data_IF_017160734864
#
_entry.id   IF_017160734864
#
_cell.length_a   1.000
_cell.length_b   1.000
_cell.length_c   1.000
_cell.angle_alpha   90.00
_cell.angle_beta   90.00
_cell.angle_gamma   90.00
#
_symmetry.space_group_name_H-M   'P 1'
#
loop_
_entity.id
_entity.type
_entity.pdbx_description
1 polymer ?
#
# COMPACT_ATOMS: atom_id res chain seq x y z
N UNK A 1 9.92 -25.20 46.47
CA UNK A 1 11.24 -25.46 47.38
C UNK A 1 12.61 -26.05 46.65
N UNK A 2 13.10 -24.96 45.71
CA UNK A 2 14.16 -24.98 45.71
C UNK A 2 14.30 -23.28 45.05
N UNK A 3 15.80 -22.90 45.72
CA UNK A 3 15.97 -21.93 46.04
C UNK A 3 17.31 -21.79 45.38
N UNK A 4 18.27 -20.85 44.65
CA UNK A 4 19.49 -20.94 44.11
C UNK A 4 19.19 -19.59 43.48
N UNK A 5 20.11 -18.26 44.23
CA UNK A 5 20.84 -17.72 44.49
C UNK A 5 21.02 -16.74 43.46
N UNK A 6 21.13 -15.76 44.10
CA UNK A 6 21.77 -14.24 43.37
C UNK A 6 23.58 -14.29 43.14
N UNK A 7 23.37 -13.67 42.15
CA UNK A 7 24.83 -12.78 42.00
C UNK A 7 25.34 -12.47 40.68
N UNK A 8 25.58 -11.81 40.06
CA UNK A 8 25.87 -10.74 38.83
C UNK A 8 25.50 -9.24 38.57
N UNK A 9 25.53 -8.23 39.20
CA UNK A 9 25.87 -6.84 39.16
C UNK A 9 26.92 -6.25 37.85
N UNK A 10 26.24 -6.31 36.64
CA UNK A 10 27.20 -5.53 36.08
C UNK A 10 26.25 -4.34 35.95
N UNK A 11 27.20 -2.92 36.01
CA UNK A 11 26.80 -1.77 35.62
C UNK A 11 26.50 -1.38 34.70
N UNK A 12 25.22 -1.03 34.36
CA UNK A 12 24.87 -0.18 32.65
C UNK A 12 25.54 1.44 33.20
N UNK A 13 26.15 1.29 31.83
CA UNK A 13 26.61 3.12 32.00
C UNK A 13 25.32 3.73 31.99
N UNK A 14 25.35 4.37 32.89
CA UNK A 14 24.18 5.80 32.95
C UNK A 14 24.92 6.93 32.28
N UNK A 15 23.86 6.91 30.88
CA UNK A 15 23.36 8.10 29.92
C UNK A 15 22.64 9.28 30.73
N UNK A 16 23.37 10.37 31.14
CA UNK A 16 22.30 11.32 31.59
C UNK A 16 22.06 12.05 29.78
N UNK A 17 20.74 11.43 29.50
CA UNK A 17 20.12 12.17 28.23
C UNK A 17 20.00 13.79 29.13
N UNK A 18 20.87 14.91 28.69
CA UNK A 18 20.19 16.36 28.52
C UNK A 18 19.09 16.14 27.93
N UNK A 19 18.31 17.50 29.55
CA UNK A 19 16.69 17.35 28.78
C UNK A 19 16.80 17.73 27.53
N UNK A 20 16.09 17.75 26.70
CA UNK A 20 15.41 17.84 26.09
C UNK A 20 14.07 18.95 25.81
N UNK A 21 14.44 20.36 25.41
CA UNK A 21 13.51 21.33 25.56
C UNK A 21 11.89 21.05 24.08
N UNK A 22 11.09 20.59 24.47
CA UNK A 22 9.88 20.29 24.04
C UNK A 22 9.96 21.20 22.75
N UNK A 23 10.01 20.58 21.38
CA UNK A 23 10.08 21.03 20.34
C UNK A 23 8.92 20.76 20.18
N UNK A 24 8.14 22.11 19.91
CA UNK A 24 6.95 22.00 19.22
C UNK A 24 6.20 21.15 18.26
N UNK A 25 5.05 20.23 18.36
CA UNK A 25 5.06 19.09 17.35
C UNK A 25 4.89 19.17 16.87
N UNK A 26 4.41 20.98 16.44
CA UNK A 26 4.04 21.10 14.80
C UNK A 26 4.81 22.04 14.49
N UNK A 27 5.91 21.77 14.28
CA UNK A 27 7.28 22.77 13.64
C UNK A 27 6.98 22.29 12.47
N UNK A 28 6.53 23.37 11.37
CA UNK A 28 6.71 23.31 10.56
C UNK A 28 8.54 23.96 9.72
N UNK A 29 8.62 23.21 8.68
CA UNK A 29 9.95 23.55 8.08
C UNK A 29 9.59 25.08 7.38
N UNK A 30 9.89 26.14 8.20
CA UNK A 30 9.47 27.78 7.58
C UNK A 30 8.53 28.08 8.94
N UNK A 31 8.14 29.37 8.12
CA UNK A 31 7.28 30.46 9.12
C UNK A 31 6.10 29.63 9.97
N UNK A 32 5.73 29.98 11.04
CA UNK A 32 4.18 29.36 12.01
C UNK A 32 3.12 29.91 11.14
N UNK A 33 2.16 28.93 11.16
CA UNK A 33 0.90 29.13 10.33
C UNK A 33 0.34 30.34 11.36
N UNK A 34 -0.16 31.77 11.10
CA UNK A 34 -0.63 32.72 11.72
C UNK A 34 -2.09 32.50 12.10
N UNK A 35 -3.02 33.05 13.06
CA UNK A 35 -4.28 32.71 13.65
C UNK A 35 -5.30 32.85 12.37
N UNK A 36 -5.18 33.75 11.28
CA UNK A 36 -5.85 34.37 10.10
C UNK A 36 -5.51 32.95 9.27
N UNK A 37 -4.56 32.08 9.10
CA UNK A 37 -4.54 31.08 7.85
C UNK A 37 -4.85 29.85 9.06
N UNK A 38 -4.89 29.54 10.44
CA UNK A 38 -5.39 28.59 10.75
C UNK A 38 -6.95 28.65 10.88
N UNK A 39 -7.93 29.79 10.75
CA UNK A 39 -8.94 30.03 10.27
C UNK A 39 -9.54 29.49 9.07
N UNK A 40 -8.48 30.25 7.95
CA UNK A 40 -9.20 30.01 6.42
C UNK A 40 -9.15 28.02 6.38
N UNK A 41 -7.90 27.36 7.15
CA UNK A 41 -7.73 25.90 6.75
C UNK A 41 -8.88 25.27 7.70
N UNK A 42 -9.08 25.80 9.03
CA UNK A 42 -10.53 25.30 9.22
C UNK A 42 -12.02 25.19 8.29
N UNK A 43 -11.76 26.62 8.09
CA UNK A 43 -12.93 26.61 6.89
C UNK A 43 -13.05 25.71 6.42
N UNK A 44 -11.88 25.36 5.64
CA UNK A 44 -11.79 24.40 4.66
C UNK A 44 -11.67 22.86 4.66
N UNK A 45 -11.95 23.10 6.05
CA UNK A 45 -12.06 21.55 6.63
C UNK A 45 -10.60 20.80 6.34
N UNK A 46 -9.78 21.54 7.10
CA UNK A 46 -8.42 20.99 6.98
C UNK A 46 -7.65 21.33 8.66
N UNK A 47 -7.04 20.71 9.66
CA UNK A 47 -6.44 20.28 10.70
C UNK A 47 -4.79 19.94 10.78
N UNK A 48 -4.35 20.28 11.53
CA UNK A 48 -3.09 19.95 11.80
C UNK A 48 -2.69 19.14 12.97
N UNK A 49 -2.06 17.58 12.87
CA UNK A 49 -2.10 17.38 14.14
C UNK A 49 -0.66 16.52 14.18
N UNK A 50 0.22 16.62 14.98
CA UNK A 50 1.86 16.22 15.25
C UNK A 50 1.98 15.92 13.92
N UNK A 51 2.28 17.28 13.09
CA UNK A 51 3.08 16.99 11.65
C UNK A 51 2.62 16.65 10.73
N UNK A 52 0.96 16.32 10.80
CA UNK A 52 0.37 15.70 10.12
C UNK A 52 -0.38 16.64 9.37
N UNK A 53 -0.95 16.49 8.32
CA UNK A 53 -2.91 16.97 7.60
C UNK A 53 -3.83 16.00 7.42
N UNK A 54 -4.65 16.67 8.03
CA UNK A 54 -6.27 15.69 8.32
C UNK A 54 -6.73 16.57 7.72
N UNK A 55 -7.49 15.41 6.60
CA UNK A 55 -8.84 16.01 5.69
C UNK A 55 -10.09 15.95 6.28
N UNK A 56 -10.83 16.77 5.68
CA UNK A 56 -12.30 16.85 6.01
C UNK A 56 -12.70 16.30 7.78
N UNK A 57 -11.52 17.72 8.35
CA UNK A 57 -11.36 17.57 9.68
C UNK A 57 -12.56 18.04 10.24
N UNK A 58 -13.20 17.26 11.44
CA UNK A 58 -14.42 17.99 12.15
C UNK A 58 -14.44 18.23 13.19
N UNK A 59 -15.15 19.39 13.28
CA UNK A 59 -15.14 20.69 14.66
C UNK A 59 -14.31 19.54 16.06
N UNK A 60 -14.06 20.30 16.54
CA UNK A 60 -13.32 19.99 17.80
C UNK A 60 -14.60 19.17 19.21
N UNK A 61 -14.00 18.11 19.76
CA UNK A 61 -14.86 17.47 20.75
C UNK A 61 -14.97 18.64 21.79
N UNK A 62 -16.51 18.29 22.64
CA UNK A 62 -17.06 18.91 23.25
C UNK A 62 -16.71 18.42 24.22
N UNK A 63 -16.55 18.43 25.87
CA UNK A 63 -16.74 18.27 27.13
C UNK A 63 -17.39 17.28 27.49
N UNK A 64 -18.79 17.17 27.08
CA UNK A 64 -19.84 16.26 27.34
C UNK A 64 -20.05 15.45 26.56
N UNK A 65 -18.68 14.80 25.49
CA UNK A 65 -19.10 13.46 24.58
C UNK A 65 -18.03 13.40 24.79
N UNK A 66 -16.72 14.08 25.02
CA UNK A 66 -15.52 13.19 26.38
C UNK A 66 -15.71 12.60 27.39
N UNK A 67 -16.31 13.26 27.81
CA UNK A 67 -17.04 12.64 29.36
C UNK A 67 -17.53 11.25 29.11
N UNK A 68 -18.89 11.12 28.14
CA UNK A 68 -18.99 10.23 27.68
C UNK A 68 -18.20 8.94 27.62
N UNK A 69 -17.24 9.03 26.55
CA UNK A 69 -16.35 8.30 25.56
C UNK A 69 -15.67 8.09 26.75
N UNK A 70 -14.60 8.48 27.96
CA UNK A 70 -14.14 8.32 29.19
C UNK A 70 -15.19 7.26 30.19
N UNK A 71 -16.19 7.31 30.16
CA UNK A 71 -17.14 6.35 31.24
C UNK A 71 -16.87 5.01 30.35
N UNK A 72 -16.54 4.87 28.91
CA UNK A 72 -17.03 3.78 28.44
C UNK A 72 -15.06 2.87 28.93
N UNK A 73 -14.46 3.69 29.05
CA UNK A 73 -12.77 3.55 29.29
C UNK A 73 -12.69 2.83 30.72
N UNK A 74 -11.33 1.85 30.28
CA UNK A 74 -11.07 0.80 31.44
C UNK A 74 -10.15 1.82 33.25
N UNK A 75 -9.57 3.48 32.20
CA UNK A 75 -8.71 4.19 32.65
C UNK A 75 -9.45 5.66 32.09
N UNK A 76 -8.20 6.79 32.49
CA UNK A 76 -8.50 7.75 31.41
C UNK A 76 -8.48 8.15 30.43
N UNK A 77 -8.85 9.11 29.50
CA UNK A 77 -8.38 9.20 28.43
C UNK A 77 -7.05 9.71 28.37
N UNK A 78 -6.27 8.79 27.58
CA UNK A 78 -4.70 9.70 27.06
C UNK A 78 -4.70 10.91 26.69
N UNK A 79 -3.76 11.79 27.20
CA UNK A 79 -3.42 12.94 26.45
C UNK A 79 -3.41 13.73 25.16
N UNK A 80 -3.01 12.90 24.27
CA UNK A 80 -2.65 12.72 23.04
C UNK A 80 -3.75 12.30 22.32
N UNK A 81 -4.75 11.55 23.09
CA UNK A 81 -5.93 11.54 22.34
C UNK A 81 -6.58 12.48 22.52
N UNK A 82 -7.09 12.76 23.55
CA UNK A 82 -7.41 14.56 23.86
C UNK A 82 -7.03 15.21 23.16
N UNK A 83 -5.86 15.61 22.92
CA UNK A 83 -5.25 16.26 22.15
C UNK A 83 -5.64 16.15 20.72
N UNK A 84 -5.50 15.29 20.35
CA UNK A 84 -6.21 15.05 18.62
C UNK A 84 -7.93 15.51 18.61
N UNK A 85 -8.78 14.84 19.49
CA UNK A 85 -9.70 15.24 19.18
C UNK A 85 -10.42 16.79 19.58
N UNK A 86 -9.74 17.71 20.68
CA UNK A 86 -9.91 19.06 21.01
C UNK A 86 -9.38 19.67 19.24
N UNK A 87 -7.95 19.32 18.87
CA UNK A 87 -7.92 19.53 17.29
C UNK A 87 -8.63 19.38 15.93
N UNK A 88 -9.35 18.05 16.05
CA UNK A 88 -10.32 17.76 15.32
C UNK A 88 -10.47 16.49 15.53
N UNK A 89 -12.44 16.65 16.07
CA UNK A 89 -12.73 15.20 16.15
C UNK A 89 -13.21 14.14 15.06
N UNK A 90 -12.70 13.62 14.30
CA UNK A 90 -12.45 13.01 12.73
C UNK A 90 -11.77 13.59 11.86
N UNK A 91 -12.24 12.87 10.80
CA UNK A 91 -11.34 13.40 9.61
C UNK A 91 -10.85 12.17 8.61
N UNK A 92 -10.30 12.66 7.76
CA UNK A 92 -9.22 11.82 6.72
C UNK A 92 -8.48 12.24 6.78
N UNK A 93 -6.97 10.34 6.51
CA UNK A 93 -5.54 10.53 6.72
C UNK A 93 -5.54 9.76 4.88
N UNK A 94 -4.67 10.41 4.62
CA UNK A 94 -4.11 10.26 3.08
C UNK A 94 -2.60 9.85 3.20
N UNK A 95 -1.94 9.18 3.59
CA UNK A 95 -0.57 8.85 4.54
C UNK A 95 -0.63 7.40 4.15
N UNK A 96 0.96 6.85 3.81
CA UNK A 96 1.15 5.39 4.43
C UNK A 96 1.68 4.86 5.54
N UNK A 97 1.34 4.04 6.03
CA UNK A 97 1.39 3.38 7.41
C UNK A 97 1.59 2.42 7.23
N UNK A 98 2.71 1.55 8.22
CA UNK A 98 2.92 0.35 7.71
C UNK A 98 3.44 -0.10 9.11
N UNK A 99 3.32 -1.51 9.63
CA UNK A 99 3.33 -2.37 10.99
C UNK A 99 4.16 -3.31 10.74
N UNK A 100 5.33 -3.43 11.18
CA UNK A 100 6.15 -4.69 12.04
C UNK A 100 5.13 -5.53 12.37
N UNK A 101 4.15 -6.45 11.74
CA UNK A 101 2.70 -7.85 12.38
C UNK A 101 3.88 -9.30 11.90
N UNK A 102 4.00 -9.56 13.29
CA UNK A 102 4.41 -10.91 13.37
C UNK A 102 5.59 -11.12 12.48
N UNK A 103 6.82 -10.37 12.69
CA UNK A 103 7.82 -9.83 11.85
C UNK A 103 8.04 -9.53 10.21
N UNK A 104 6.80 -9.17 9.75
CA UNK A 104 6.28 -8.97 8.20
C UNK A 104 6.07 -7.16 8.52
N UNK A 105 6.87 -6.77 7.24
CA UNK A 105 6.37 -5.33 7.48
C UNK A 105 5.03 -5.44 6.26
N UNK A 106 3.90 -4.80 6.97
CA UNK A 106 2.77 -4.97 5.88
C UNK A 106 2.34 -3.77 5.90
N UNK A 107 1.29 -3.03 4.57
CA UNK A 107 0.54 -1.91 5.03
C UNK A 107 -0.63 -1.67 5.71
N UNK A 108 -0.96 -0.59 6.34
CA UNK A 108 -2.03 -0.80 7.05
C UNK A 108 -2.67 0.36 6.24
N UNK A 109 -4.51 0.22 6.14
CA UNK A 109 -5.16 1.42 5.73
C UNK A 109 -5.76 2.60 6.77
N UNK A 110 -4.97 3.50 7.52
CA UNK A 110 -5.19 4.04 8.50
C UNK A 110 -6.00 5.19 7.70
N UNK A 111 -7.01 5.36 7.05
CA UNK A 111 -7.73 6.48 6.39
C UNK A 111 -8.86 7.30 6.97
N UNK A 112 -8.93 6.63 8.04
CA UNK A 112 -10.57 7.43 8.41
C UNK A 112 -10.41 7.33 10.28
N UNK A 113 -10.01 8.60 10.82
CA UNK A 113 -9.98 8.80 12.18
C UNK A 113 -12.36 8.87 12.65
N UNK A 114 -12.32 7.54 13.84
CA UNK A 114 -13.95 7.46 13.15
C UNK A 114 -14.30 8.87 14.39
N UNK A 115 -15.49 9.47 14.34
CA UNK A 115 -16.35 10.31 15.18
C UNK A 115 -17.78 9.95 15.00
N UNK A 116 -19.02 9.83 15.63
CA UNK A 116 -19.90 10.54 15.28
C UNK A 116 -20.81 10.50 14.26
N UNK A 117 -21.69 9.80 13.89
CA UNK A 117 -22.06 9.79 12.53
C UNK A 117 -21.43 10.02 11.60
N UNK A 118 -20.06 8.98 11.57
CA UNK A 118 -19.62 9.05 10.08
C UNK A 118 -19.94 8.16 9.23
N UNK A 119 -20.00 8.42 8.17
CA UNK A 119 -20.82 7.75 6.96
C UNK A 119 -20.15 6.37 6.86
N UNK A 120 -19.36 6.00 7.48
CA UNK A 120 -18.99 4.43 6.82
C UNK A 120 -19.26 3.29 7.73
N UNK A 121 -18.37 1.92 7.70
CA UNK A 121 -19.04 0.87 8.36
C UNK A 121 -20.03 1.34 9.86
N UNK A 122 -18.83 1.85 10.53
CA UNK A 122 -19.72 1.80 12.09
C UNK A 122 -19.05 3.21 12.32
N UNK A 123 -19.51 4.33 13.25
CA UNK A 123 -19.30 5.38 13.28
C UNK A 123 -18.44 5.20 14.56
N UNK A 124 -18.27 6.50 15.62
CA UNK A 124 -17.86 5.75 16.48
C UNK A 124 -18.26 5.63 17.79
N UNK A 125 -19.31 5.63 17.90
CA UNK A 125 -20.27 4.93 18.53
C UNK A 125 -20.13 2.92 18.63
N UNK A 126 -21.08 3.16 17.05
CA UNK A 126 -21.21 1.69 17.03
C UNK A 126 -19.85 0.84 16.87
N UNK A 127 -18.36 1.34 16.61
CA UNK A 127 -17.46 0.84 17.12
C UNK A 127 -17.02 0.54 18.26
N UNK A 128 -17.86 1.16 19.48
CA UNK A 128 -17.82 1.39 20.89
C UNK A 128 -18.25 0.33 21.49
N UNK A 129 -19.54 0.14 21.32
CA UNK A 129 -20.81 -0.68 21.18
C UNK A 129 -20.60 -2.48 20.54
N UNK A 130 -19.67 -2.61 19.63
CA UNK A 130 -19.25 -3.93 19.12
C UNK A 130 -17.76 -3.97 19.59
N UNK A 131 -17.24 -3.61 20.58
CA UNK A 131 -16.12 -3.52 21.52
C UNK A 131 -16.49 -4.08 22.97
N UNK A 132 -17.53 -3.39 23.36
CA UNK A 132 -17.84 -3.59 24.56
C UNK A 132 -18.68 -4.83 24.56
N UNK A 133 -19.83 -5.56 23.09
CA UNK A 133 -20.55 -6.67 22.82
C UNK A 133 -19.31 -7.79 23.31
N UNK A 134 -17.90 -7.49 22.57
CA UNK A 134 -17.05 -8.62 22.63
C UNK A 134 -16.42 -8.43 24.23
N UNK A 135 -15.83 -7.29 24.74
CA UNK A 135 -15.35 -7.38 25.98
C UNK A 135 -16.63 -8.06 27.20
N UNK A 136 -18.13 -8.06 26.84
CA UNK A 136 -18.53 -8.34 27.95
C UNK A 136 -18.71 -9.96 27.58
N UNK A 137 -18.05 -10.33 26.69
CA UNK A 137 -18.17 -12.02 26.22
C UNK A 137 -17.30 -12.58 27.30
N UNK A 138 -16.48 -11.67 27.61
CA UNK A 138 -14.84 -11.74 28.05
C UNK A 138 -14.52 -11.35 29.66
N UNK A 139 -15.92 -11.16 30.47
CA UNK A 139 -16.17 -10.50 31.57
C UNK A 139 -15.49 -9.12 31.95
N UNK A 140 -15.49 -8.08 30.59
CA UNK A 140 -14.88 -6.76 31.01
C UNK A 140 -16.00 -6.02 30.89
N UNK A 141 -16.30 -5.08 31.88
CA UNK A 141 -17.35 -3.94 31.35
C UNK A 141 -17.03 -2.60 30.86
N UNK A 142 -15.51 -2.99 30.64
CA UNK A 142 -14.77 -1.44 30.21
C UNK A 142 -13.83 -1.68 29.11
N UNK A 143 -13.38 -0.75 28.38
CA UNK A 143 -12.91 -0.40 26.90
C UNK A 143 -11.32 -0.55 27.45
N UNK A 144 -10.83 -2.12 27.75
CA UNK A 144 -8.83 -1.38 27.55
C UNK A 144 -8.76 -0.81 26.47
N UNK A 145 -8.92 -1.29 25.19
CA UNK A 145 -8.96 -0.94 24.05
C UNK A 145 -9.56 0.07 22.97
N UNK A 146 -9.27 1.26 23.05
CA UNK A 146 -10.32 2.22 22.39
C UNK A 146 -10.16 2.36 21.48
N UNK A 147 -11.56 1.82 20.11
CA UNK A 147 -11.34 2.05 18.71
C UNK A 147 -11.21 3.30 18.70
N UNK A 148 -10.06 4.16 17.55
CA UNK A 148 -9.84 5.60 17.20
C UNK A 148 -9.84 5.82 15.57
N UNK A 149 -10.07 4.82 14.61
CA UNK A 149 -9.69 4.64 13.75
C UNK A 149 -9.19 3.62 12.76
N UNK A 150 -9.49 3.28 11.59
CA UNK A 150 -9.14 2.59 10.46
C UNK A 150 -9.67 2.51 8.98
N UNK A 151 -10.33 1.43 8.70
CA UNK A 151 -10.30 1.00 6.84
C UNK A 151 -11.82 0.00 6.93
N UNK A 152 -13.12 0.36 7.02
CA UNK A 152 -13.82 -0.44 7.42
C UNK A 152 -14.16 -1.27 8.39
N UNK A 153 -14.24 -2.45 8.37
CA UNK A 153 -14.23 -4.10 8.94
C UNK A 153 -12.88 -4.49 9.29
N UNK A 154 -11.93 -4.05 8.08
CA UNK A 154 -10.49 -5.23 7.77
C UNK A 154 -9.66 -4.53 8.89
N UNK A 155 -9.62 -3.40 8.86
CA UNK A 155 -8.03 -2.56 9.71
C UNK A 155 -9.11 -1.63 10.97
N UNK A 156 -8.58 -1.63 11.94
CA UNK A 156 -8.78 -1.04 13.11
C UNK A 156 -7.56 -1.01 13.93
N UNK A 157 -7.66 0.56 14.41
CA UNK A 157 -6.44 1.37 15.35
C UNK A 157 -7.34 1.48 16.32
N UNK A 158 -6.43 1.33 17.56
CA UNK A 158 -6.60 1.21 18.77
C UNK A 158 -5.70 2.05 20.13
N UNK A 159 -6.25 2.80 20.57
CA UNK A 159 -5.56 3.68 21.82
C UNK A 159 -5.66 2.31 23.38
N UNK A 160 -4.94 2.47 23.90
CA UNK A 160 -4.92 1.79 25.03
C UNK A 160 -5.01 2.48 26.34
N UNK A 161 -6.55 2.49 26.95
CA UNK A 161 -6.78 3.49 27.91
C UNK A 161 -6.41 2.87 29.59
N UNK A 162 -6.50 1.65 29.57
CA UNK A 162 -6.08 0.66 30.93
C UNK A 162 -4.78 1.66 31.64
N UNK A 163 -4.99 1.61 32.82
CA UNK A 163 -4.12 2.28 33.77
C UNK A 163 -2.68 0.83 33.75
N UNK A 164 -1.77 1.61 33.48
CA UNK A 164 -0.23 0.78 33.28
C UNK A 164 0.69 1.61 32.39
N UNK A 165 1.87 0.57 32.59
CA UNK A 165 2.88 1.05 31.32
C UNK A 165 2.44 1.02 29.83
N UNK A 166 1.32 0.71 29.56
CA UNK A 166 1.14 0.78 27.92
C UNK A 166 -0.02 1.74 27.88
N UNK A 167 -0.43 2.44 28.73
CA UNK A 167 -1.28 3.68 29.10
C UNK A 167 -0.72 4.77 27.59
N UNK A 168 -1.87 4.84 26.90
CA UNK A 168 -1.33 5.55 25.35
C UNK A 168 -1.03 5.04 24.39
N UNK A 169 -0.61 3.99 24.36
CA UNK A 169 -0.06 3.14 23.40
C UNK A 169 -0.69 2.61 22.57
N UNK A 170 -0.20 3.05 21.02
CA UNK A 170 -1.22 2.57 19.69
C UNK A 170 -1.19 1.26 19.41
N UNK A 171 -2.22 0.56 19.04
CA UNK A 171 -2.76 -0.93 18.33
C UNK A 171 -2.65 -0.96 17.20
N UNK A 172 -2.75 -2.24 16.39
CA UNK A 172 -3.39 -2.20 15.29
C UNK A 172 -4.35 -3.69 15.41
N UNK A 173 -5.53 -4.04 14.84
CA UNK A 173 -5.88 -4.92 14.38
C UNK A 173 -6.13 -5.44 13.15
N UNK A 174 -5.65 -5.74 12.03
CA UNK A 174 -5.67 -6.55 11.01
C UNK A 174 -6.43 -7.59 10.31
N UNK A 175 -7.71 -8.18 9.92
CA UNK A 175 -8.66 -8.85 9.37
C UNK A 175 -7.75 -10.01 8.60
N UNK A 176 -7.47 -11.17 8.84
CA UNK A 176 -7.54 -12.16 8.17
C UNK A 176 -7.89 -12.91 7.18
N UNK A 177 -7.25 -13.52 5.91
CA UNK A 177 -8.42 -13.95 5.39
C UNK A 177 -8.97 -15.01 5.64
N UNK A 178 -10.30 -15.02 5.00
CA UNK A 178 -11.01 -15.83 6.15
C UNK A 178 -10.55 -17.13 5.67
N UNK A 179 -10.89 -18.24 6.31
CA UNK A 179 -10.49 -19.86 6.64
C UNK A 179 -10.94 -20.46 5.22
N UNK A 180 -9.87 -21.02 4.52
CA UNK A 180 -10.19 -22.26 3.38
C UNK A 180 -9.58 -21.01 2.09
N UNK A 181 -8.93 -19.80 2.44
CA UNK A 181 -8.48 -19.53 1.42
C UNK A 181 -6.85 -20.01 1.84
N UNK A 182 -5.94 -19.77 0.32
CA UNK A 182 -4.81 -20.48 0.29
C UNK A 182 -3.44 -19.22 0.84
N UNK A 183 -3.71 -18.25 1.39
CA UNK A 183 -3.15 -17.73 2.08
C UNK A 183 -3.73 -17.36 3.21
N UNK A 184 -5.10 -17.49 3.91
CA UNK A 184 -5.63 -17.85 5.15
C UNK A 184 -4.48 -17.89 6.10
N UNK A 185 -3.77 -16.88 7.28
CA UNK A 185 -3.43 -16.42 7.95
C UNK A 185 -4.25 -15.53 8.72
N UNK A 186 -4.38 -15.86 10.13
CA UNK A 186 -5.58 -15.65 10.99
C UNK A 186 -5.48 -14.05 11.33
N UNK A 187 -6.31 -13.55 11.84
CA UNK A 187 -6.54 -12.02 12.36
C UNK A 187 -4.69 -12.21 13.50
N UNK A 188 -4.26 -10.26 13.11
CA UNK A 188 -2.77 -10.20 13.36
C UNK A 188 -3.43 -8.84 14.19
N UNK A 189 -2.46 -8.90 15.49
CA UNK A 189 -2.11 -7.38 16.26
C UNK A 189 -0.85 -7.08 16.21
N UNK A 190 -0.48 -5.74 16.53
CA UNK A 190 0.63 -5.52 16.81
C UNK A 190 0.41 -3.60 17.36
N UNK A 191 1.27 -3.35 17.93
CA UNK A 191 2.14 -2.19 18.70
C UNK A 191 2.37 -0.94 17.55
N UNK A 192 1.69 -0.05 17.13
CA UNK A 192 2.52 0.60 16.34
C UNK A 192 3.27 1.69 16.43
N UNK A 193 2.89 2.61 18.35
CA UNK A 193 3.31 3.16 18.68
C UNK A 193 3.19 3.30 20.40
N UNK A 194 3.94 3.89 20.93
CA UNK A 194 4.45 4.37 22.33
C UNK A 194 2.74 5.67 22.79
N UNK A 195 2.71 5.97 21.73
CA UNK A 195 1.54 7.10 21.77
C UNK A 195 0.82 7.44 20.58
N UNK A 196 0.12 8.57 20.68
CA UNK A 196 -0.40 8.43 19.46
C UNK A 196 0.14 9.80 18.21
N UNK A 197 1.17 10.73 19.41
CA UNK A 197 2.06 11.58 18.62
C UNK A 197 3.28 10.79 17.45
N UNK A 198 3.55 9.58 18.46
CA UNK A 198 4.54 8.63 17.64
C UNK A 198 4.25 7.68 16.54
N UNK A 199 2.33 7.54 16.29
CA UNK A 199 1.48 7.22 15.49
C UNK A 199 2.04 7.85 13.89
N UNK A 200 1.30 9.20 14.42
CA UNK A 200 1.08 10.45 13.42
C UNK A 200 2.63 10.75 12.92
N UNK A 201 3.94 10.45 13.82
CA UNK A 201 5.49 10.06 13.24
C UNK A 201 5.60 9.46 12.20
N UNK A 202 4.92 8.38 12.01
CA UNK A 202 5.08 7.38 11.25
C UNK A 202 4.62 7.27 9.73
N UNK A 203 2.98 8.21 9.72
CA UNK A 203 2.32 8.52 8.75
C UNK A 203 3.56 8.75 8.23
N UNK A 204 3.56 8.95 6.55
CA UNK A 204 4.56 9.44 5.52
C UNK A 204 4.20 9.11 4.15
N UNK A 205 4.59 9.82 3.17
CA UNK A 205 4.47 9.63 2.13
C UNK A 205 5.61 9.00 1.38
N UNK A 206 5.14 8.38 0.32
CA UNK A 206 6.54 7.49 -0.31
C UNK A 206 7.05 8.16 -1.84
N UNK A 207 6.00 9.29 -2.23
CA UNK A 207 6.30 9.71 -3.47
C UNK A 207 5.40 11.75 -3.06
N UNK A 208 6.49 11.98 -3.98
CA UNK A 208 5.75 13.89 -3.92
C UNK A 208 4.37 13.72 -4.51
N UNK A 209 2.66 14.23 -4.10
CA UNK A 209 1.85 14.19 -4.48
C UNK A 209 1.91 15.10 -5.52
N UNK A 210 2.52 16.12 -5.28
CA UNK A 210 2.44 17.04 -6.80
C UNK A 210 3.68 16.45 -7.95
N UNK A 211 4.62 15.78 -7.71
CA UNK A 211 4.92 15.24 -9.40
C UNK A 211 4.18 13.60 -9.47
N UNK A 212 3.12 13.40 -8.55
CA UNK A 212 2.17 11.91 -9.18
C UNK A 212 0.76 12.64 -9.40
N UNK A 213 0.60 12.08 -10.27
CA UNK A 213 -1.19 12.17 -10.89
C UNK A 213 -1.47 11.13 -9.61
N UNK A 214 -1.48 10.36 -9.24
CA UNK A 214 -2.53 9.24 -8.79
C UNK A 214 -1.44 9.01 -7.70
N UNK A 215 -2.63 8.07 -6.43
CA UNK A 215 -1.80 7.56 -5.32
C UNK A 215 -2.09 8.01 -3.81
N UNK A 216 -1.50 7.59 -2.94
CA UNK A 216 -1.53 8.08 -1.63
C UNK A 216 -0.53 10.11 -1.51
N UNK A 217 -1.95 10.56 -1.17
CA UNK A 217 -1.66 12.31 -1.38
C UNK A 217 -2.03 12.99 -2.14
N UNK A 218 -2.97 12.30 -3.16
CA UNK A 218 -3.30 12.97 -4.05
C UNK A 218 -4.66 13.77 -3.67
N UNK A 219 -5.14 13.73 -2.42
CA UNK A 219 -6.46 13.89 -1.92
C UNK A 219 -5.83 15.21 -1.03
N UNK A 220 -4.67 14.94 -0.58
CA UNK A 220 -4.00 16.15 0.20
C UNK A 220 -3.69 17.29 -1.06
N UNK A 221 -3.19 16.60 -2.32
CA UNK A 221 -2.51 17.69 -2.77
C UNK A 221 -4.04 18.73 -3.63
N UNK A 222 -4.62 18.16 -3.72
CA UNK A 222 -6.28 18.67 -4.35
C UNK A 222 -6.89 19.68 -2.87
N UNK A 223 -7.30 19.02 -2.14
CA UNK A 223 -7.37 19.97 -1.20
C UNK A 223 -6.35 21.18 -1.05
N UNK A 224 -4.78 20.98 -0.87
CA UNK A 224 -4.34 22.26 -1.22
C UNK A 224 -4.15 23.28 -2.01
N UNK A 225 -4.47 22.67 -3.39
CA UNK A 225 -4.09 23.55 -4.82
C UNK A 225 -5.85 24.20 -4.42
N UNK A 226 -6.83 23.45 -3.99
CA UNK A 226 -8.24 24.11 -3.83
C UNK A 226 -8.01 25.43 -2.98
N UNK A 227 -7.60 25.65 -1.65
CA UNK A 227 -7.22 26.74 -0.82
C UNK A 227 -6.22 27.84 -1.62
N UNK A 228 -5.21 27.22 -2.21
CA UNK A 228 -4.69 27.80 -3.03
C UNK A 228 -5.21 28.77 -4.05
N UNK A 229 -5.96 28.26 -4.83
CA UNK A 229 -6.74 28.73 -5.90
C UNK A 229 -7.79 29.76 -5.80
N UNK A 230 -7.83 30.22 -4.59
CA UNK A 230 -8.53 31.43 -3.83
C UNK A 230 -8.16 32.91 -3.97
N UNK A 231 -8.83 33.53 -4.22
CA UNK A 231 -8.58 35.07 -4.63
C UNK A 231 -7.81 35.66 -3.25
N UNK A 232 -8.35 35.19 -1.70
CA UNK A 232 -7.80 35.76 -0.81
C UNK A 232 -6.00 35.53 -0.49
N UNK A 233 -5.19 36.13 -0.78
CA UNK A 233 -3.35 36.10 -0.10
C UNK A 233 -3.25 35.56 0.91
N UNK A 234 -4.01 35.36 2.11
CA UNK A 234 -4.29 34.39 3.24
C UNK A 234 -3.77 32.90 2.71
N UNK A 235 -5.05 32.57 2.42
CA UNK A 235 -5.47 31.13 1.87
C UNK A 235 -3.98 31.04 0.76
N UNK A 236 -3.87 31.66 -0.48
CA UNK A 236 -2.66 31.44 -0.91
C UNK A 236 -1.11 31.16 -0.24
N UNK A 237 -1.43 31.82 1.05
CA UNK A 237 0.19 31.88 1.85
C UNK A 237 -0.16 30.80 2.99
N UNK A 238 -1.50 30.40 3.35
CA UNK A 238 -1.57 29.07 4.36
C UNK A 238 -1.43 27.69 3.17
N UNK A 239 -1.79 27.71 1.65
CA UNK A 239 -1.57 26.76 0.87
C UNK A 239 0.07 26.91 0.50
N UNK A 240 0.55 27.41 0.46
CA UNK A 240 2.08 27.16 0.32
C UNK A 240 3.23 26.78 1.65
N UNK A 241 2.31 27.20 2.72
CA UNK A 241 3.20 26.31 3.57
C UNK A 241 2.63 25.17 4.02
N UNK A 242 1.32 24.83 3.85
CA UNK A 242 0.84 23.29 3.75
C UNK A 242 1.41 22.36 2.58
N UNK A 243 1.81 23.01 1.48
CA UNK A 243 2.62 22.38 0.53
C UNK A 243 3.89 21.79 0.69
N UNK A 244 4.81 22.57 1.45
CA UNK A 244 5.93 22.32 1.83
C UNK A 244 6.07 21.14 3.14
N UNK A 245 4.91 21.10 3.71
CA UNK A 245 4.79 20.50 4.75
C UNK A 245 4.46 19.28 4.22
N UNK A 246 3.65 18.76 3.39
CA UNK A 246 2.83 18.04 3.02
C UNK A 246 4.57 17.19 2.15
N UNK A 247 5.40 18.19 1.40
CA UNK A 247 6.37 17.38 0.71
C UNK A 247 7.52 17.09 2.19
N UNK A 248 7.60 17.73 3.21
CA UNK A 248 8.42 17.21 4.20
C UNK A 248 8.03 15.92 4.78
N UNK A 249 6.78 15.00 4.29
CA UNK A 249 6.26 14.09 4.89
C UNK A 249 6.59 13.01 3.88
N UNK A 250 7.32 13.55 2.72
CA UNK A 250 7.96 12.31 1.49
C UNK A 250 8.97 12.34 2.16
N UNK A 251 9.32 10.29 2.17
CA UNK A 251 10.79 9.46 1.83
C UNK A 251 11.24 10.24 1.30
N UNK A 252 13.05 10.70 2.33
CA UNK A 252 13.58 10.92 1.29
C UNK A 252 14.91 10.34 1.30
N UNK A 253 14.74 9.38 0.06
CA UNK A 253 15.74 8.14 -0.07
C UNK A 253 16.77 8.79 -1.00
N UNK A 254 16.39 10.02 -1.73
CA UNK A 254 17.58 10.24 -2.72
C UNK A 254 18.47 11.43 -1.71
N UNK A 255 17.95 12.05 -0.39
CA UNK A 255 19.13 12.34 0.47
C UNK A 255 19.91 11.34 1.07
N UNK A 256 19.40 10.68 1.72
CA UNK A 256 19.96 9.14 2.22
C UNK A 256 20.82 8.04 1.18
N UNK A 257 20.72 7.79 -0.15
CA UNK A 257 21.21 8.01 -1.20
C UNK A 257 22.68 8.94 -1.55
N UNK A 258 22.36 10.54 -1.30
CA UNK A 258 23.40 11.17 -1.30
C UNK A 258 24.79 11.39 -0.52
N UNK A 259 23.83 10.88 1.26
CA UNK A 259 24.88 11.05 1.81
C UNK A 259 25.64 9.36 1.79
N UNK A 260 25.09 8.59 1.50
CA UNK A 260 25.86 7.31 1.73
C UNK A 260 25.05 6.40 2.25
N UNK A 261 23.72 7.02 3.25
CA UNK A 261 23.33 6.22 4.29
C UNK A 261 22.00 5.02 4.44
N UNK A 262 21.64 5.50 2.70
CA UNK A 262 20.46 4.66 2.01
C UNK A 262 20.72 2.90 2.95
N UNK A 263 22.03 2.15 2.43
CA UNK A 263 22.14 0.79 3.14
C UNK A 263 21.68 0.30 4.12
N UNK A 264 21.51 0.79 5.17
CA UNK A 264 21.24 1.18 6.45
C UNK A 264 19.77 1.25 6.70
N UNK A 265 19.31 1.97 6.06
CA UNK A 265 17.86 2.78 5.64
C UNK A 265 16.84 1.63 5.31
N UNK A 266 16.27 0.19 5.62
CA UNK A 266 15.35 -0.48 4.53
C UNK A 266 14.04 -0.11 4.04
N UNK A 267 13.61 0.96 4.69
CA UNK A 267 12.35 1.05 3.93
C UNK A 267 13.05 2.02 2.81
N UNK A 268 13.81 3.37 3.19
CA UNK A 268 14.06 4.08 1.92
C UNK A 268 14.76 3.78 1.07
N UNK A 269 15.78 2.22 1.12
CA UNK A 269 16.23 1.04 0.40
C UNK A 269 15.62 0.64 -0.63
N UNK A 270 14.25 -0.27 -0.14
CA UNK A 270 13.45 -0.84 -1.10
C UNK A 270 12.66 0.25 -1.71
N UNK A 271 12.07 1.67 -1.21
CA UNK A 271 11.52 2.23 -1.97
C UNK A 271 12.22 2.95 -3.21
N UNK A 272 14.13 2.99 -2.85
CA UNK A 272 14.53 3.82 -4.20
C UNK A 272 14.77 2.71 -5.41
N UNK A 273 14.89 0.81 -4.97
CA UNK A 273 14.81 -0.06 -5.37
C UNK A 273 13.64 -0.26 -6.51
N UNK A 274 12.51 -0.38 -5.66
CA UNK A 274 11.22 -0.08 -6.58
C UNK A 274 11.33 0.87 -7.40
N UNK A 275 11.20 2.31 -7.03
CA UNK A 275 11.61 3.26 -7.71
C UNK A 275 12.15 3.04 -9.22
N UNK A 276 13.41 3.12 -9.02
CA UNK A 276 14.29 2.39 -10.20
C UNK A 276 14.11 1.38 -11.41
N UNK A 277 13.60 -0.10 -10.51
CA UNK A 277 12.82 -0.75 -11.28
C UNK A 277 11.85 -0.36 -11.88
N UNK A 278 10.64 0.46 -11.45
CA UNK A 278 9.67 0.81 -11.99
C UNK A 278 9.88 2.61 -13.27
N UNK A 279 10.93 2.89 -13.18
CA UNK A 279 11.07 4.25 -14.05
C UNK A 279 12.24 3.21 -14.84
N UNK A 280 12.60 2.36 -15.41
CA UNK A 280 13.51 1.66 -16.43
C UNK A 280 14.88 2.31 -15.78
N UNK A 281 15.18 2.63 -14.50
CA UNK A 281 16.67 3.28 -14.87
C UNK A 281 17.69 2.49 -13.79
N UNK A 282 18.36 1.97 -15.07
CA UNK A 282 19.68 0.94 -14.72
C UNK A 282 20.62 1.63 -14.09
N UNK A 283 20.88 2.85 -14.58
CA UNK A 283 21.88 4.12 -13.88
C UNK A 283 21.82 3.94 -12.24
N UNK A 284 20.88 4.41 -11.92
CA UNK A 284 20.13 4.33 -10.31
C UNK A 284 20.40 2.78 -9.66
N UNK A 285 19.60 2.11 -10.24
CA UNK A 285 20.21 0.36 -9.67
C UNK A 285 21.74 0.20 -9.63
N UNK A 286 22.21 0.46 -10.42
CA UNK A 286 23.92 0.55 -10.52
C UNK A 286 24.12 0.81 -8.94
N UNK A 287 23.80 2.49 -8.89
CA UNK A 287 24.72 3.26 -8.20
C UNK A 287 24.09 2.79 -6.68
N UNK A 288 22.80 1.79 -6.61
CA UNK A 288 22.47 1.32 -5.52
C UNK A 288 22.79 0.11 -5.22
N UNK A 289 23.30 -0.77 -6.02
CA UNK A 289 24.10 -1.79 -5.80
C UNK A 289 25.25 -1.62 -5.36
N UNK A 290 26.13 -0.71 -6.24
CA UNK A 290 27.44 -0.07 -5.79
C UNK A 290 27.56 0.27 -4.27
N UNK A 291 26.80 0.79 -3.68
CA UNK A 291 26.31 1.33 -1.91
C UNK A 291 26.32 0.02 -1.29
N UNK A 292 26.07 -1.42 -1.78
CA UNK A 292 25.82 -2.32 -1.29
C UNK A 292 24.29 -3.09 -1.16
N UNK A 293 23.54 -2.25 -1.45
CA UNK A 293 21.64 -2.46 -1.80
C UNK A 293 21.41 -3.89 -2.35
N UNK A 294 21.12 -5.20 -1.83
CA UNK A 294 20.62 -6.22 -2.72
C UNK A 294 19.77 -5.71 -3.80
N UNK A 295 19.99 -6.25 -5.04
CA UNK A 295 19.18 -5.87 -5.98
C UNK A 295 18.06 -7.05 -5.99
N UNK A 296 17.84 -8.25 -5.39
CA UNK A 296 17.01 -9.54 -5.26
C UNK A 296 15.80 -9.00 -3.90
N UNK A 297 16.42 -7.88 -3.38
CA UNK A 297 15.77 -7.77 -1.98
C UNK A 297 14.13 -7.36 -2.51
N UNK A 298 13.29 -8.37 -1.44
CA UNK A 298 11.73 -7.60 -1.78
C UNK A 298 11.63 -6.40 -1.46
N UNK A 299 11.15 -5.41 -1.95
CA UNK A 299 10.64 -3.83 -2.01
C UNK A 299 9.17 -4.10 -1.57
N UNK A 300 8.04 -4.36 -2.44
CA UNK A 300 6.79 -4.57 -1.75
C UNK A 300 6.01 -5.77 -1.97
N UNK A 301 5.12 -6.13 -0.91
CA UNK A 301 4.60 -7.33 -0.72
C UNK A 301 5.33 -8.47 -1.31
N UNK A 302 6.12 -9.10 -0.77
CA UNK A 302 7.17 -9.92 -1.29
C UNK A 302 7.49 -10.30 -3.17
N UNK A 303 7.32 -8.79 -4.02
CA UNK A 303 7.49 -8.50 -5.11
C UNK A 303 9.10 -8.13 -4.47
N UNK A 304 9.69 -8.78 -5.98
CA UNK A 304 11.31 -8.31 -6.34
C UNK A 304 11.68 -6.94 -7.08
N UNK A 305 12.56 -6.45 -7.06
CA UNK A 305 12.86 -5.26 -8.36
C UNK A 305 12.89 -5.68 -9.67
N UNK A 306 12.94 -7.45 -10.00
CA UNK A 306 12.76 -8.04 -11.29
C UNK A 306 11.28 -7.86 -11.28
N UNK A 307 10.27 -7.66 -10.21
CA UNK A 307 9.07 -8.34 -10.33
C UNK A 307 8.11 -6.99 -10.96
N UNK A 308 8.60 -6.06 -10.31
CA UNK A 308 8.04 -4.77 -10.54
C UNK A 308 8.62 -4.31 -11.81
N UNK A 309 9.98 -4.55 -11.96
CA UNK A 309 10.58 -4.16 -13.85
C UNK A 309 9.45 -4.85 -15.07
N UNK A 310 9.05 -5.95 -14.47
CA UNK A 310 8.57 -6.35 -15.19
C UNK A 310 6.20 -6.34 -15.39
N UNK A 311 5.97 -5.86 -14.29
CA UNK A 311 4.96 -5.52 -14.22
C UNK A 311 4.75 -3.66 -15.17
N UNK A 312 6.43 -3.02 -15.11
CA UNK A 312 6.42 -1.78 -15.39
C UNK A 312 6.85 -1.53 -17.16
N UNK A 313 6.94 -2.99 -17.88
CA UNK A 313 7.67 -3.12 -19.25
C UNK A 313 8.72 -2.19 -19.13
N UNK A 314 10.04 -2.50 -17.77
CA UNK A 314 11.24 -1.81 -17.88
C UNK A 314 12.61 -2.79 -18.32
N UNK A 315 12.65 -2.03 -19.99
CA UNK A 315 13.05 -2.47 -20.90
C UNK A 315 14.44 -3.03 -20.70
N UNK A 316 15.28 -1.80 -20.10
CA UNK A 316 16.77 -1.55 -19.61
C UNK A 316 16.80 -2.69 -18.36
N UNK A 317 15.85 -2.25 -17.51
CA UNK A 317 16.46 -2.83 -16.20
C UNK A 317 16.29 -4.39 -16.15
N UNK A 318 15.06 -5.18 -16.94
CA UNK A 318 15.02 -6.55 -17.06
C UNK A 318 16.16 -7.62 -17.15
N UNK A 319 16.25 -7.31 -18.43
CA UNK A 319 17.91 -7.82 -19.04
C UNK A 319 19.09 -7.29 -17.65
N UNK A 320 19.74 -6.34 -17.02
CA UNK A 320 20.53 -5.96 -16.57
C UNK A 320 20.54 -6.96 -14.96
N UNK A 321 18.92 -6.90 -14.36
CA UNK A 321 18.57 -7.57 -13.07
C UNK A 321 18.74 -9.26 -13.36
N UNK A 322 18.46 -9.66 -14.64
CA UNK A 322 18.81 -11.29 -15.00
C UNK A 322 19.61 -11.95 -14.96
N UNK A 323 21.00 -10.86 -15.78
CA UNK A 323 22.77 -10.96 -15.83
C UNK A 323 22.82 -10.93 -14.63
N UNK A 324 22.62 -10.40 -13.80
CA UNK A 324 23.03 -10.75 -12.37
C UNK A 324 22.78 -11.87 -11.45
N UNK A 325 21.50 -13.03 -12.17
CA UNK A 325 21.18 -13.53 -11.49
C UNK A 325 20.17 -13.26 -10.53
N UNK A 326 19.55 -12.38 -10.30
CA UNK A 326 18.09 -11.83 -9.27
C UNK A 326 17.04 -13.25 -9.52
N UNK A 327 16.53 -13.80 -8.59
CA UNK A 327 15.96 -14.66 -9.02
C UNK A 327 14.43 -14.86 -9.47
N UNK A 328 14.02 -15.56 -10.00
CA UNK A 328 12.69 -15.23 -11.57
C UNK A 328 11.63 -16.28 -10.83
N UNK A 329 11.82 -17.24 -9.55
CA UNK A 329 10.67 -18.01 -9.41
C UNK A 329 9.53 -17.64 -9.27
N UNK A 330 9.40 -15.93 -9.28
CA UNK A 330 7.79 -15.56 -8.81
C UNK A 330 7.90 -14.29 -10.15
N UNK A 331 8.58 -14.19 -10.85
CA UNK A 331 8.49 -13.07 -12.07
C UNK A 331 7.07 -13.36 -13.23
N UNK A 332 7.06 -14.93 -13.85
CA UNK A 332 6.05 -15.25 -14.65
C UNK A 332 4.50 -15.34 -13.83
N UNK A 333 4.17 -15.15 -13.03
CA UNK A 333 2.94 -15.10 -11.74
C UNK A 333 2.78 -13.78 -11.86
N UNK A 334 3.80 -12.80 -12.02
CA UNK A 334 3.36 -11.19 -11.78
C UNK A 334 3.34 -10.65 -13.55
N UNK A 335 4.18 -10.99 -13.74
CA UNK A 335 4.81 -10.65 -15.27
C UNK A 335 3.97 -10.90 -16.96
N UNK A 336 3.37 -12.23 -16.59
CA UNK A 336 2.99 -13.16 -17.89
C UNK A 336 1.92 -11.75 -18.64
N UNK A 337 0.97 -10.86 -18.45
CA UNK A 337 0.48 -9.83 -19.19
C UNK A 337 1.61 -9.12 -19.69
N UNK A 338 3.01 -8.89 -19.32
CA UNK A 338 3.98 -7.60 -19.74
C UNK A 338 4.86 -8.10 -20.30
N UNK A 339 4.92 -9.45 -20.54
CA UNK A 339 6.53 -10.36 -20.97
C UNK A 339 6.34 -10.38 -22.63
N UNK A 340 7.44 -10.37 -23.49
CA UNK A 340 7.20 -11.16 -24.58
C UNK A 340 7.63 -12.94 -24.74
N UNK A 341 7.56 -12.94 -26.14
CA UNK A 341 7.63 -14.72 -26.48
C UNK A 341 9.56 -15.12 -26.17
N UNK A 342 10.40 -14.18 -26.30
CA UNK A 342 11.88 -14.34 -25.82
C UNK A 342 12.38 -14.56 -24.47
N UNK A 343 11.53 -13.08 -23.45
CA UNK A 343 11.71 -13.03 -22.18
C UNK A 343 10.88 -14.12 -21.43
N UNK A 344 9.60 -14.47 -21.87
CA UNK A 344 8.97 -15.69 -21.74
C UNK A 344 9.80 -17.00 -21.47
N UNK A 345 10.19 -17.36 -22.60
CA UNK A 345 11.03 -18.06 -22.96
C UNK A 345 12.68 -18.08 -21.65
N UNK A 346 12.88 -16.75 -21.55
CA UNK A 346 14.14 -16.73 -21.00
C UNK A 346 13.98 -17.00 -19.26
N UNK A 347 12.89 -16.68 -19.01
CA UNK A 347 11.91 -16.82 -17.45
C UNK A 347 12.13 -18.37 -16.94
N UNK A 348 11.41 -18.72 -18.12
CA UNK A 348 11.49 -20.41 -17.58
C UNK A 348 12.58 -21.02 -17.82
N UNK A 349 13.01 -20.85 -18.93
CA UNK A 349 14.63 -21.53 -18.67
C UNK A 349 15.71 -21.36 -17.51
N UNK A 350 15.15 -19.95 -16.63
CA UNK A 350 15.81 -19.84 -15.49
C UNK A 350 15.12 -20.14 -13.88
N UNK A 351 14.18 -21.16 -14.52
CA UNK A 351 13.27 -21.86 -13.53
C UNK A 351 12.14 -20.63 -13.21
N UNK A 352 11.29 -19.78 -13.55
CA UNK A 352 10.57 -19.33 -13.40
C UNK A 352 9.31 -20.48 -12.79
N UNK A 353 8.54 -20.29 -11.75
CA UNK A 353 7.39 -21.09 -11.48
C UNK A 353 5.87 -20.64 -12.70
N UNK A 354 5.32 -21.95 -13.01
CA UNK A 354 3.90 -21.69 -13.80
C UNK A 354 2.73 -22.30 -13.10
N UNK A 355 1.89 -21.71 -12.61
CA UNK A 355 0.71 -21.84 -12.25
C UNK A 355 -0.62 -21.86 -13.08
N UNK A 356 -2.03 -22.06 -12.72
CA UNK A 356 -2.94 -21.53 -12.90
C UNK A 356 -3.26 -19.82 -13.10
N UNK A 357 -2.69 -19.63 -12.05
CA UNK A 357 -3.11 -17.94 -11.95
C UNK A 357 -1.80 -17.42 -13.21
N UNK A 358 -0.52 -17.79 -13.15
CA UNK A 358 0.57 -17.32 -14.26
C UNK A 358 -0.52 -17.69 -15.98
N UNK A 359 -0.84 -18.13 -16.19
CA UNK A 359 -1.84 -18.45 -17.36
C UNK A 359 -3.13 -17.63 -17.75
N UNK A 360 -3.64 -17.41 -16.34
CA UNK A 360 -4.75 -16.57 -16.25
C UNK A 360 -4.10 -15.06 -17.09
N UNK A 361 -3.40 -14.53 -15.84
CA UNK A 361 -2.56 -13.39 -16.27
C UNK A 361 -1.78 -13.49 -17.85
N UNK A 362 -1.21 -14.44 -17.98
CA UNK A 362 -0.72 -14.52 -19.70
C UNK A 362 -2.46 -14.05 -20.75
N UNK A 363 -3.56 -14.61 -20.39
CA UNK A 363 -4.49 -14.46 -20.99
C UNK A 363 -4.91 -13.17 -21.42
N UNK A 364 -3.98 -12.01 -20.43
CA UNK A 364 -4.87 -10.26 -20.79
C UNK A 364 -3.21 -9.41 -21.44
N UNK A 365 -2.18 -10.85 -22.34
CA UNK A 365 -1.08 -10.30 -23.04
C UNK A 365 -1.93 -10.78 -24.24
N UNK A 366 -0.81 -9.23 -25.28
CA UNK A 366 -1.37 -9.45 -26.63
C UNK A 366 -0.86 -10.41 -27.28
N UNK A 367 0.35 -10.62 -27.18
CA UNK A 367 0.80 -11.57 -27.83
C UNK A 367 0.43 -13.15 -27.89
N UNK A 368 -0.55 -13.68 -28.52
CA UNK A 368 -0.87 -15.13 -28.35
C UNK A 368 0.01 -16.61 -28.21
N UNK A 369 1.26 -16.65 -28.82
CA UNK A 369 2.16 -16.95 -28.47
C UNK A 369 2.67 -17.09 -27.40
N UNK A 370 3.51 -15.92 -26.26
CA UNK A 370 3.11 -15.60 -24.88
C UNK A 370 2.36 -17.31 -24.40
N UNK A 371 1.02 -16.45 -24.76
CA UNK A 371 -0.63 -17.78 -23.85
C UNK A 371 -0.23 -19.10 -23.94
N UNK A 372 0.22 -19.58 -25.33
CA UNK A 372 0.47 -20.99 -25.73
C UNK A 372 1.43 -21.50 -25.30
N UNK A 373 3.03 -20.70 -25.19
CA UNK A 373 4.39 -21.34 -24.41
C UNK A 373 3.68 -21.19 -22.85
N UNK A 374 3.15 -20.48 -22.51
CA UNK A 374 2.79 -20.38 -20.78
C UNK A 374 1.95 -21.51 -20.30
N UNK A 375 0.77 -21.65 -21.20
CA UNK A 375 -0.32 -22.66 -21.45
C UNK A 375 0.56 -24.32 -21.75
N UNK A 376 1.44 -24.64 -22.17
CA UNK A 376 2.15 -25.55 -22.78
C UNK A 376 3.08 -26.27 -21.42
N UNK A 377 3.45 -25.10 -20.76
CA UNK A 377 4.31 -25.29 -19.58
C UNK A 377 3.97 -25.94 -18.51
N UNK A 378 2.59 -25.88 -17.65
CA UNK A 378 1.90 -26.38 -17.29
C UNK A 378 0.85 -27.48 -17.62
N UNK A 379 1.45 -28.80 -16.93
CA UNK A 379 -0.10 -29.64 -16.92
C UNK A 379 -1.32 -29.26 -16.07
N UNK A 380 -2.14 -29.65 -16.93
CA UNK A 380 -3.87 -29.75 -16.57
C UNK A 380 -4.59 -30.18 -15.92
N UNK A 381 -4.52 -29.53 -14.25
CA UNK A 381 -5.36 -30.11 -13.52
C UNK A 381 -6.63 -29.55 -13.60
N UNK A 382 -7.46 -29.90 -12.46
CA UNK A 382 -8.79 -29.65 -11.95
C UNK A 382 -9.54 -28.47 -12.09
N UNK A 383 -8.15 -27.42 -11.43
CA UNK A 383 -8.27 -25.88 -11.47
C UNK A 383 -8.30 -25.05 -12.73
N UNK A 384 -7.95 -25.84 -13.83
CA UNK A 384 -7.89 -25.42 -15.17
C UNK A 384 -8.92 -26.02 -16.00
N UNK A 385 -9.12 -26.99 -15.53
CA UNK A 385 -11.26 -26.93 -15.98
C UNK A 385 -11.91 -26.10 -16.48
N UNK A 386 -11.71 -24.96 -15.48
CA UNK A 386 -13.08 -23.90 -15.38
C UNK A 386 -12.60 -23.16 -16.06
N UNK A 387 -11.47 -22.84 -17.29
CA UNK A 387 -10.54 -21.73 -18.38
C UNK A 387 -11.40 -22.18 -19.06
N UNK A 388 -11.70 -23.64 -19.56
CA UNK A 388 -12.28 -23.82 -20.97
C UNK A 388 -13.47 -22.89 -21.67
N UNK A 389 -14.25 -22.77 -20.81
CA UNK A 389 -15.46 -21.57 -20.98
C UNK A 389 -15.01 -20.67 -21.36
N UNK A 390 -13.86 -19.59 -20.52
CA UNK A 390 -13.60 -18.19 -20.34
C UNK A 390 -12.82 -18.54 -22.00
N UNK A 391 -11.61 -19.39 -22.20
CA UNK A 391 -10.68 -19.51 -23.40
C UNK A 391 -11.88 -19.59 -24.98
N UNK A 392 -12.73 -20.68 -24.80
CA UNK A 392 -14.15 -20.24 -25.51
C UNK A 392 -14.72 -19.04 -26.21
N UNK A 393 -14.74 -18.05 -24.87
CA UNK A 393 -15.31 -17.05 -25.12
C UNK A 393 -14.92 -16.01 -25.80
N UNK A 394 -13.28 -15.53 -25.38
CA UNK A 394 -12.19 -14.89 -25.89
C UNK A 394 -11.74 -15.71 -27.40
N UNK A 395 -11.99 -16.93 -27.38
CA UNK A 395 -12.14 -17.44 -29.17
C UNK A 395 -12.88 -16.93 -29.50
N UNK A 396 -14.02 -17.11 -30.01
CA UNK A 396 -15.34 -16.70 -30.13
C UNK A 396 -15.57 -14.74 -30.00
N UNK A 397 -14.72 -14.07 -29.48
CA UNK A 397 -14.49 -12.37 -29.63
C UNK A 397 -13.61 -12.25 -30.40
N UNK A 398 -12.09 -12.98 -30.20
CA UNK A 398 -11.36 -12.99 -31.63
C UNK A 398 -11.96 -13.10 -33.14
N UNK A 399 -12.84 -14.47 -33.20
CA UNK A 399 -12.85 -14.87 -34.30
C UNK A 399 -14.40 -13.23 -35.11
N UNK A 400 -14.94 -13.13 -34.35
CA UNK A 400 -15.92 -11.89 -34.26
C UNK A 400 -15.07 -10.33 -34.65
N UNK A 401 -13.78 -10.05 -33.81
CA UNK A 401 -13.15 -8.79 -34.59
C UNK A 401 -12.34 -9.47 -35.56
N UNK A 402 -11.51 -10.45 -35.88
CA UNK A 402 -11.16 -10.52 -37.49
C UNK A 402 -12.25 -10.58 -38.43
N UNK A 403 -13.27 -10.87 -38.48
CA UNK A 403 -14.37 -10.77 -39.18
C UNK A 403 -14.92 -9.52 -39.66
N UNK A 404 -15.16 -8.70 -38.16
CA UNK A 404 -15.35 -6.82 -38.32
C UNK A 404 -13.75 -6.24 -39.32
N UNK A 405 -12.76 -7.06 -38.89
CA UNK A 405 -11.11 -6.46 -39.37
C UNK A 405 -11.72 -6.83 -40.78
N UNK A 406 -11.83 -7.91 -41.46
CA UNK A 406 -11.82 -8.49 -42.89
C UNK A 406 -13.14 -7.50 -43.84
N UNK A 407 -14.32 -6.94 -42.77
CA UNK A 407 -15.20 -6.32 -43.08
C UNK A 407 -14.76 -5.16 -44.27
N UNK A 408 -13.88 -4.13 -42.84
CA UNK A 408 -13.20 -3.31 -42.67
C UNK A 408 -12.47 -2.69 -44.27
N UNK A 409 -11.37 -3.79 -44.18
CA UNK A 409 -10.28 -3.83 -45.32
C UNK A 409 -10.72 -3.89 -46.67
N UNK A 410 -11.77 -4.79 -46.98
CA UNK A 410 -12.94 -5.20 -48.15
C UNK A 410 -13.63 -3.42 -48.72
N UNK A 411 -13.60 -2.80 -47.83
CA UNK A 411 -14.01 -1.09 -48.06
C UNK A 411 -13.35 -0.49 -47.88
N UNK A 412 -11.72 -0.25 -47.84
CA UNK A 412 -11.12 0.69 -47.93
C UNK A 412 -10.12 0.32 -48.66
N UNK A 413 -9.84 1.65 -49.85
CA UNK A 413 -8.47 1.49 -50.69
C UNK A 413 -7.31 1.18 -50.23
N UNK A 414 -6.80 -0.15 -50.05
CA UNK A 414 -5.40 -0.90 -49.68
C UNK A 414 -4.13 0.52 -50.02
N UNK A 415 -3.38 0.57 -49.31
CA UNK A 415 -2.31 1.00 -48.92
C UNK A 415 -1.56 -0.28 -48.16
N UNK A 416 -0.73 -0.32 -48.76
CA UNK A 416 0.19 -2.14 -48.26
C UNK A 416 1.65 -1.42 -46.88
N UNK A 417 1.51 -2.55 -46.36
CA UNK A 417 2.74 -3.44 -45.82
C UNK A 417 3.40 -2.72 -44.82
N UNK A 418 2.81 -2.91 -43.58
CA UNK A 418 4.26 -3.86 -42.85
C UNK A 418 2.75 -4.67 -41.82
N UNK A 419 3.33 -5.48 -41.12
CA UNK A 419 2.54 -6.58 -40.26
C UNK A 419 1.48 -7.38 -40.61
N UNK A 420 1.39 -8.67 -40.58
CA UNK A 420 -0.13 -9.32 -40.87
C UNK A 420 -1.35 -8.86 -40.42
N UNK A 421 -2.28 -8.64 -41.57
CA UNK A 421 -3.68 -7.77 -41.18
C UNK A 421 -4.29 -7.95 -39.82
N UNK A 422 -4.63 -7.03 -39.15
CA UNK A 422 -6.01 -7.20 -37.95
C UNK A 422 -6.69 -8.25 -37.90
N UNK A 423 -7.19 -8.89 -39.07
CA UNK A 423 -8.08 -9.83 -39.39
C UNK A 423 -6.92 -11.41 -38.96
N UNK A 424 -6.21 -11.09 -39.65
CA UNK A 424 -4.93 -12.65 -39.61
C UNK A 424 -4.56 -12.50 -38.14
N UNK A 425 -4.13 -11.69 -37.21
CA UNK A 425 -3.72 -11.34 -36.01
C UNK A 425 -4.90 -11.89 -35.01
N UNK A 426 -6.17 -11.60 -35.19
CA UNK A 426 -6.90 -12.07 -34.53
C UNK A 426 -7.84 -13.55 -35.13
N UNK A 427 -7.91 -13.62 -36.16
CA UNK A 427 -7.49 -15.48 -36.89
C UNK A 427 -6.78 -15.99 -35.99
N UNK A 428 -5.61 -15.69 -36.42
CA UNK A 428 -4.73 -16.07 -35.12
C UNK A 428 -4.82 -16.82 -34.00
N UNK A 429 -5.02 -15.52 -33.15
CA UNK A 429 -5.71 -15.39 -31.77
C UNK A 429 -7.13 -16.18 -31.50
N UNK A 430 -8.10 -16.55 -32.23
CA UNK A 430 -8.93 -17.41 -31.94
C UNK A 430 -8.61 -18.94 -32.23
N UNK A 431 -7.89 -19.19 -32.70
CA UNK A 431 -7.12 -20.49 -33.35
C UNK A 431 -6.99 -21.13 -32.43
N UNK A 432 -5.62 -20.12 -31.47
CA UNK A 432 -4.85 -20.84 -30.39
C UNK A 432 -5.90 -20.82 -29.32
N UNK A 433 -6.44 -19.64 -29.25
CA UNK A 433 -7.03 -19.90 -27.81
C UNK A 433 -8.19 -21.16 -27.92
N UNK A 434 -8.42 -21.81 -28.98
CA UNK A 434 -9.74 -22.81 -29.43
C UNK A 434 -8.88 -23.74 -28.87
N UNK A 435 -7.08 -24.45 -29.76
CA UNK A 435 -6.18 -24.88 -29.14
C UNK A 435 -6.25 -25.45 -27.40
N UNK A 436 -6.16 -24.18 -27.04
CA UNK A 436 -6.06 -23.82 -25.04
C UNK A 436 -7.17 -24.40 -24.97
N UNK A 437 -8.42 -24.26 -25.14
CA UNK A 437 -9.71 -24.61 -24.82
C UNK A 437 -10.06 -26.13 -24.74
N UNK A 438 -9.57 -26.51 -25.95
CA UNK A 438 -9.61 -28.16 -25.54
C UNK A 438 -8.68 -28.86 -25.28
N UNK A 439 -7.62 -28.30 -25.16
CA UNK A 439 -6.73 -29.14 -24.01
C UNK A 439 -7.18 -29.32 -22.67
N UNK A 440 -7.95 -28.17 -22.52
CA UNK A 440 -8.10 -27.93 -20.51
C UNK A 440 -9.61 -28.42 -20.78
N UNK A 441 -9.94 -29.04 -21.86
CA UNK A 441 -11.68 -29.78 -21.72
C UNK A 441 -11.56 -30.95 -20.87
N UNK A 442 -12.17 -31.19 -19.25
CA UNK A 442 -11.56 -32.30 -19.16
C UNK A 442 -12.46 -33.20 -19.77
N UNK A 443 -13.73 -33.51 -20.24
CA UNK A 443 -14.83 -34.43 -21.14
C UNK A 443 -14.13 -34.97 -22.48
N UNK A 444 -12.82 -33.96 -22.95
CA UNK A 444 -11.81 -34.44 -24.34
C UNK A 444 -10.46 -35.41 -23.78
N UNK A 445 -10.31 -35.74 -22.30
CA UNK A 445 -8.81 -36.43 -21.90
C UNK A 445 -9.58 -37.99 -23.02
N UNK A 446 -8.21 -38.33 -23.77
CA UNK A 446 -8.46 -39.59 -23.68
C UNK A 446 -8.35 -40.77 -22.75
#
# INVERSE_FOLDING_TARGET
MVSLVSDGLVARPTFRLRGVTAVSDNALPGPPLSGRELQILGEAGLALFAGRLVLDAQPPIDDAVLGAVAERCAGPLPDPLVALWRTTFGGRLDYDLRADLDGQDVPLSFSELFYPDSGDYHDLWGWIDHECELAEESQSDRLVHLPIGGFEYLERVYVHTGAGPDHGAVFCWQQGLPPGWELSTGDRVGRLADDLRGLFGQLVLERDPWEAQDGTGADMRDAVDEVGSSGDPGARSAAAKLRRFVQACVLDWRGALDEGTLAAQRRLRRLALERAAADDDVALLARLVAMGCDPAEEVRSGLSPLDVALVHRASAVIPWLLERGVPVENSLRVGAHAVDLELARNLLDRGASIDASTVTRALENEDVEVVRLLSRAVRPDKGFARFGRRLRLMAAQAAQAAQAAQAADNGGRATAQSDGTAAERERHRSSVLTELADRFDPDRRP
#
